data_IF_932193196846
#
_entry.id   IF_932193196846
#
_cell.length_a   1.000
_cell.length_b   1.000
_cell.length_c   1.000
_cell.angle_alpha   90.00
_cell.angle_beta   90.00
_cell.angle_gamma   90.00
#
_symmetry.space_group_name_H-M   'P 1'
#
loop_
_entity.id
_entity.type
_entity.pdbx_description
1 polymer ?
#
# COMPACT_ATOMS: atom_id res chain seq x y z
N UNK A 1 -10.52 -23.43 -10.25
CA UNK A 1 -8.91 -23.36 -9.41
C UNK A 1 -9.17 -22.12 -8.88
N UNK A 2 -9.05 -22.44 -7.05
CA UNK A 2 -9.22 -21.36 -6.85
C UNK A 2 -8.00 -20.64 -6.59
N UNK A 3 -7.31 -19.26 -6.55
CA UNK A 3 -5.75 -19.01 -6.75
C UNK A 3 -5.32 -18.78 -5.13
N UNK A 4 -4.53 -18.99 -5.29
CA UNK A 4 -3.61 -18.63 -3.78
C UNK A 4 -4.09 -16.70 -3.19
N UNK A 5 -3.94 -15.69 -4.06
CA UNK A 5 -4.24 -14.72 -3.59
C UNK A 5 -5.86 -14.34 -3.19
N UNK A 6 -6.85 -15.31 -3.89
CA UNK A 6 -8.23 -15.50 -3.56
C UNK A 6 -8.54 -16.35 -2.92
N UNK A 7 -7.47 -17.00 -1.93
CA UNK A 7 -7.39 -17.59 -0.19
C UNK A 7 -7.21 -15.95 0.54
N UNK A 8 -6.17 -15.95 0.97
CA UNK A 8 -5.63 -14.70 1.44
C UNK A 8 -6.26 -13.44 1.55
N UNK A 9 -7.07 -12.78 0.39
CA UNK A 9 -8.30 -11.89 0.51
C UNK A 9 -9.30 -12.26 1.09
N UNK A 10 -9.59 -13.25 1.13
CA UNK A 10 -10.79 -14.07 1.62
C UNK A 10 -10.16 -13.98 3.42
N UNK A 11 -9.31 -14.33 3.70
CA UNK A 11 -8.73 -14.20 5.00
C UNK A 11 -8.28 -13.05 5.71
N UNK A 12 -8.32 -11.51 5.55
CA UNK A 12 -7.94 -11.02 5.98
C UNK A 12 -8.84 -9.88 5.26
N UNK A 13 -9.46 -8.90 6.43
CA UNK A 13 -10.77 -7.69 5.91
C UNK A 13 -9.06 -6.76 5.29
N UNK A 14 -9.95 -6.20 4.17
CA UNK A 14 -9.53 -5.30 3.53
C UNK A 14 -10.48 -3.91 3.10
N UNK A 15 -10.14 -2.74 3.04
CA UNK A 15 -11.03 -1.55 2.17
C UNK A 15 -12.16 -2.27 1.27
N UNK A 16 -13.01 -2.13 1.25
CA UNK A 16 -14.21 -1.89 -0.09
C UNK A 16 -13.65 -1.74 -1.71
N UNK A 17 -12.91 -0.31 -1.38
CA UNK A 17 -12.26 0.41 -2.80
C UNK A 17 -10.79 -0.36 -3.08
N UNK A 18 -10.07 -0.84 -2.16
CA UNK A 18 -9.26 -1.66 -2.37
C UNK A 18 -9.55 -3.30 -2.85
N UNK A 19 -10.57 -4.10 -2.29
CA UNK A 19 -11.27 -5.25 -2.59
C UNK A 19 -11.74 -5.32 -4.22
N UNK A 20 -12.51 -4.26 -4.68
CA UNK A 20 -12.74 -3.99 -5.96
C UNK A 20 -11.69 -4.03 -6.65
N UNK A 21 -10.81 -3.35 -6.88
CA UNK A 21 -9.53 -3.81 -7.58
C UNK A 21 -8.69 -4.94 -7.54
N UNK A 22 -8.61 -5.48 -6.53
CA UNK A 22 -8.16 -7.30 -6.75
C UNK A 22 -9.12 -7.94 -7.33
N UNK A 23 -9.87 -7.74 -7.40
CA UNK A 23 -11.35 -8.69 -7.72
C UNK A 23 -11.37 -8.52 -9.16
N UNK A 24 -11.01 -7.26 -9.79
CA UNK A 24 -10.82 -7.05 -11.45
C UNK A 24 -9.70 -7.84 -11.65
N UNK A 25 -8.83 -7.14 -11.09
CA UNK A 25 -6.94 -7.99 -10.95
C UNK A 25 -7.38 -9.59 -11.20
N UNK A 26 -7.59 -9.81 -10.52
CA UNK A 26 -8.01 -11.55 -10.61
C UNK A 26 -9.02 -12.04 -11.64
N UNK A 27 -9.87 -11.54 -12.39
CA UNK A 27 -10.71 -12.11 -13.74
C UNK A 27 -9.88 -11.09 -15.11
N UNK A 28 -9.10 -10.26 -14.83
CA UNK A 28 -8.60 -9.94 -15.69
C UNK A 28 -7.29 -10.81 -16.22
N UNK A 29 -6.91 -11.27 -14.63
CA UNK A 29 -5.93 -12.68 -14.74
C UNK A 29 -6.62 -14.14 -15.40
N UNK A 30 -7.26 -14.17 -15.14
CA UNK A 30 -8.41 -15.39 -15.63
C UNK A 30 -8.47 -15.45 -16.85
N UNK A 31 -8.99 -13.84 -17.55
CA UNK A 31 -9.51 -13.29 -18.73
C UNK A 31 -7.49 -13.59 -19.21
N UNK A 32 -6.65 -13.83 -18.95
CA UNK A 32 -5.03 -14.04 -19.89
C UNK A 32 -4.99 -12.43 -19.80
N UNK A 33 -5.23 -11.31 -19.41
CA UNK A 33 -5.47 -10.26 -19.55
C UNK A 33 -3.94 -9.15 -18.72
N UNK A 34 -2.84 -10.03 -18.67
CA UNK A 34 -1.97 -9.77 -17.53
C UNK A 34 -1.38 -8.69 -17.30
N UNK A 35 -1.22 -7.49 -17.94
CA UNK A 35 -1.07 -6.21 -17.56
C UNK A 35 -2.19 -5.41 -16.95
N UNK A 36 -3.15 -5.49 -17.38
CA UNK A 36 -4.39 -5.38 -16.32
C UNK A 36 -4.55 -5.80 -14.89
N UNK A 37 -4.33 -7.69 -14.91
CA UNK A 37 -4.34 -7.88 -13.86
C UNK A 37 -2.87 -7.28 -12.87
N UNK A 38 -1.93 -6.90 -13.20
CA UNK A 38 -0.88 -6.75 -11.98
C UNK A 38 -1.38 -5.15 -12.04
N UNK A 39 -1.75 -4.42 -13.12
CA UNK A 39 -1.96 -3.11 -12.81
C UNK A 39 -3.10 -2.91 -11.68
N UNK A 40 -4.09 -3.53 -11.62
CA UNK A 40 -5.09 -3.76 -10.88
C UNK A 40 -4.90 -4.16 -9.00
N UNK A 41 -3.94 -5.37 -9.23
CA UNK A 41 -2.97 -5.82 -8.32
C UNK A 41 -2.24 -4.99 -7.23
N UNK A 42 -1.37 -3.74 -8.11
CA UNK A 42 -0.47 -2.90 -7.44
C UNK A 42 -1.87 -1.25 -7.48
N UNK A 43 -2.65 -1.11 -7.48
CA UNK A 43 -3.50 -0.23 -7.02
C UNK A 43 -4.54 -0.97 -5.82
N UNK A 44 -4.42 -2.29 -6.10
CA UNK A 44 -4.88 -2.66 -4.68
C UNK A 44 -4.01 -2.41 -3.44
N UNK A 45 -2.78 -2.61 -3.53
CA UNK A 45 -1.65 -3.10 -2.92
C UNK A 45 -1.76 -1.14 -2.45
N UNK A 46 -1.44 -0.55 -3.38
CA UNK A 46 -1.15 0.89 -2.80
C UNK A 46 -1.88 1.50 -1.97
N UNK A 47 -3.74 0.98 -2.51
CA UNK A 47 -4.77 1.51 -1.86
C UNK A 47 -5.41 0.77 -0.20
N UNK A 48 -4.49 -0.18 -0.11
CA UNK A 48 -4.60 -0.76 0.89
C UNK A 48 -3.68 0.02 2.14
N UNK A 49 -2.35 0.36 1.55
CA UNK A 49 -1.32 1.00 2.48
C UNK A 49 -1.88 2.80 2.33
N UNK A 50 -2.56 3.16 1.28
CA UNK A 50 -3.02 4.25 1.27
C UNK A 50 -4.18 4.50 2.56
N UNK A 51 -5.25 3.72 2.22
CA UNK A 51 -6.46 3.71 3.56
C UNK A 51 -5.69 3.57 4.92
N UNK A 52 -4.57 2.65 5.31
CA UNK A 52 -3.71 2.59 6.34
C UNK A 52 -3.21 3.76 7.13
N UNK A 53 -2.23 4.48 5.94
CA UNK A 53 -1.43 5.78 6.40
C UNK A 53 -2.58 6.51 6.62
N UNK A 54 -3.37 6.68 5.93
CA UNK A 54 -5.07 7.94 6.25
C UNK A 54 -5.48 7.50 7.90
N UNK A 55 -5.91 6.22 8.35
CA UNK A 55 -6.46 5.60 9.00
C UNK A 55 -5.32 6.33 10.64
N UNK A 56 -4.24 5.56 10.45
CA UNK A 56 -3.19 5.85 11.47
C UNK A 56 -2.75 7.17 11.35
N UNK A 57 -3.66 8.02 10.64
CA UNK A 57 -3.43 9.17 11.19
C UNK A 57 -4.50 10.12 11.70
N UNK A 58 -4.96 9.11 12.71
CA UNK A 58 -5.87 9.61 14.17
C UNK A 58 -5.50 10.99 14.87
N UNK A 59 -6.22 11.82 14.89
CA UNK A 59 -5.88 12.91 15.29
C UNK A 59 -5.48 13.31 16.59
N UNK A 60 -4.06 13.33 17.04
CA UNK A 60 -3.78 13.72 18.66
C UNK A 60 -4.15 15.13 18.55
N UNK A 61 -5.48 15.15 19.63
CA UNK A 61 -5.49 17.07 19.62
C UNK A 61 -3.75 18.04 20.26
N UNK A 62 -4.35 18.79 18.85
CA UNK A 62 -3.38 19.73 18.51
C UNK A 62 -2.95 20.14 17.51
N UNK A 63 -2.43 19.46 16.48
CA UNK A 63 -1.43 19.73 15.10
C UNK A 63 -2.67 19.85 13.78
N UNK A 64 -4.09 20.05 13.90
CA UNK A 64 -4.64 19.77 12.48
C UNK A 64 -4.43 20.80 11.68
N UNK A 65 -3.93 21.58 11.14
CA UNK A 65 -3.98 22.65 10.70
C UNK A 65 -2.40 22.08 8.95
N UNK A 66 -1.27 21.29 9.19
CA UNK A 66 -0.64 20.94 8.63
C UNK A 66 -1.18 19.61 8.00
N UNK A 67 -1.51 19.27 8.83
CA UNK A 67 -2.22 17.84 8.28
C UNK A 67 -3.06 17.19 7.42
N UNK A 68 -4.44 18.14 8.14
CA UNK A 68 -5.77 18.53 7.15
C UNK A 68 -5.41 18.53 5.69
N UNK A 69 -3.76 19.72 5.40
CA UNK A 69 -3.66 19.88 3.99
C UNK A 69 -2.96 18.46 3.20
N UNK A 70 -2.00 17.64 3.98
CA UNK A 70 -1.65 16.66 3.45
C UNK A 70 -2.24 15.31 2.85
N UNK A 71 -3.82 15.15 3.82
CA UNK A 71 -4.91 14.44 3.86
C UNK A 71 -5.63 14.90 2.70
N UNK A 72 -5.88 15.99 2.62
CA UNK A 72 -7.05 16.54 1.43
C UNK A 72 -5.74 16.58 -0.04
N UNK A 73 -5.04 16.60 0.35
CA UNK A 73 -3.77 16.80 -0.77
C UNK A 73 -3.67 15.08 -1.68
N UNK A 74 -4.03 14.12 -0.66
CA UNK A 74 -3.28 12.94 -0.95
C UNK A 74 -5.57 12.20 -1.51
N UNK A 75 -6.06 12.77 -1.46
CA UNK A 75 -7.48 12.59 -1.57
C UNK A 75 -7.85 13.13 -3.18
N UNK A 76 -7.53 14.29 -3.34
CA UNK A 76 -7.67 15.14 -4.47
C UNK A 76 -6.82 15.18 -5.54
N UNK A 77 -5.80 14.19 -5.60
CA UNK A 77 -4.89 14.05 -6.45
C UNK A 77 -4.46 13.10 -7.65
N UNK A 78 -4.26 13.24 -8.68
CA UNK A 78 -3.91 12.18 -10.31
C UNK A 78 -2.84 11.40 -9.83
N UNK A 79 -1.72 12.05 -8.71
CA UNK A 79 -0.53 11.42 -8.36
C UNK A 79 -0.57 10.72 -6.98
N UNK A 80 -1.87 10.80 -6.38
CA UNK A 80 -1.67 9.99 -5.05
C UNK A 80 -0.38 8.77 -5.02
N UNK A 81 -0.64 8.14 -6.16
CA UNK A 81 0.25 6.39 -5.73
C UNK A 81 1.27 7.17 -5.83
N UNK A 82 2.33 7.85 -6.64
CA UNK A 82 3.34 8.56 -6.01
C UNK A 82 3.60 9.32 -4.20
N UNK A 83 2.53 9.70 -4.42
CA UNK A 83 2.43 10.30 -2.75
C UNK A 83 2.69 9.17 -1.25
N UNK A 84 1.52 8.05 -1.98
CA UNK A 84 1.82 7.03 -1.21
C UNK A 84 2.86 6.33 -1.27
N UNK A 85 3.65 6.21 -1.83
CA UNK A 85 4.85 5.23 -2.42
C UNK A 85 6.20 6.03 -1.71
N UNK A 86 5.92 7.30 -1.57
CA UNK A 86 6.73 8.24 -1.24
C UNK A 86 6.69 8.13 0.47
N UNK A 87 5.62 8.03 0.91
CA UNK A 87 5.74 8.07 2.40
C UNK A 87 6.05 6.47 2.99
N UNK A 88 6.08 5.18 1.95
CA UNK A 88 6.76 3.92 2.41
C UNK A 88 8.27 4.40 1.96
N UNK A 89 8.93 5.16 1.35
CA UNK A 89 10.25 5.04 0.96
C UNK A 89 11.00 6.49 2.39
N UNK A 90 10.65 7.54 1.59
CA UNK A 90 11.04 8.28 2.34
C UNK A 90 11.88 7.80 3.90
N UNK A 91 11.53 6.74 4.39
CA UNK A 91 12.08 6.87 5.60
C UNK A 91 13.80 6.06 5.71
N UNK A 92 14.67 6.85 5.35
CA UNK A 92 15.72 5.69 5.60
C UNK A 92 16.25 6.07 7.36
N UNK A 93 15.60 6.61 8.13
CA UNK A 93 15.19 5.60 9.19
C UNK A 93 14.15 6.32 10.41
N UNK A 94 12.93 6.94 9.49
CA UNK A 94 11.80 7.75 10.00
C UNK A 94 10.66 8.07 9.50
N UNK A 95 10.45 7.12 8.80
CA UNK A 95 8.93 7.41 8.16
C UNK A 95 8.17 6.96 9.73
N UNK A 96 7.02 8.46 10.05
CA UNK A 96 6.51 8.23 10.83
C UNK A 96 4.90 6.98 11.15
N UNK A 97 5.50 6.25 9.87
CA UNK A 97 3.61 5.35 9.38
C UNK A 97 4.41 4.08 9.17
N UNK A 98 5.59 3.66 8.82
CA UNK A 98 6.51 2.48 7.95
C UNK A 98 7.35 1.75 8.65
N UNK A 99 7.56 0.83 9.68
CA UNK A 99 8.99 0.87 9.74
C UNK A 99 9.17 -0.55 8.23
N UNK A 100 10.10 0.15 7.30
CA UNK A 100 10.38 -0.70 6.20
C UNK A 100 11.63 -1.39 6.03
N UNK A 101 11.87 -2.39 5.80
CA UNK A 101 13.55 -2.60 5.63
C UNK A 101 14.30 -2.09 4.20
N UNK A 102 15.31 -1.80 3.63
CA UNK A 102 15.45 -1.36 2.84
C UNK A 102 15.39 -2.51 1.69
N UNK A 103 15.28 -3.44 1.64
CA UNK A 103 15.11 -4.97 0.54
C UNK A 103 13.49 -4.18 0.30
N UNK A 104 12.90 -4.58 1.55
CA UNK A 104 11.29 -4.28 0.80
C UNK A 104 11.07 -2.74 0.03
N UNK A 105 11.89 -2.04 0.43
CA UNK A 105 11.67 -0.26 -0.25
C UNK A 105 12.21 -0.67 -2.00
N UNK A 106 13.84 -1.65 -1.91
CA UNK A 106 14.02 -1.71 -3.26
C UNK A 106 13.14 -2.75 -4.00
N UNK A 107 12.65 -3.54 -3.24
CA UNK A 107 11.27 -4.48 -4.02
C UNK A 107 9.79 -3.91 -4.14
N UNK A 108 9.52 -2.92 -3.79
CA UNK A 108 8.80 -1.97 -3.90
C UNK A 108 9.08 -1.40 -5.10
N UNK A 109 10.42 -0.53 -5.10
CA UNK A 109 10.35 0.29 -6.22
C UNK A 109 10.38 -0.69 -7.81
N UNK A 110 10.80 -2.07 -8.02
CA UNK A 110 10.87 -3.06 -8.60
C UNK A 110 9.44 -3.10 -9.01
N UNK A 111 8.88 -3.29 -8.39
CA UNK A 111 7.15 -3.46 -8.49
C UNK A 111 6.34 -2.46 -9.03
N UNK A 112 7.08 -0.88 -8.55
CA UNK A 112 6.67 0.26 -9.36
C UNK A 112 7.00 0.76 -10.85
N UNK A 113 8.50 0.19 -10.99
CA UNK A 113 8.99 -0.16 -12.45
C UNK A 113 8.04 -1.10 -13.69
N UNK A 114 7.79 -2.11 -12.76
CA UNK A 114 7.06 -3.15 -13.91
C UNK A 114 5.63 -2.51 -14.63
N UNK A 115 5.06 -1.87 -13.31
CA UNK A 115 3.29 -1.38 -13.23
C UNK A 115 3.40 -0.48 -14.58
N UNK A 116 4.97 0.91 -14.50
CA UNK A 116 5.03 1.69 -15.37
C UNK A 116 5.10 1.16 -16.58
N UNK A 117 5.74 -0.43 -17.12
CA UNK A 117 6.02 -0.68 -18.30
C UNK A 117 4.76 -1.50 -18.65
N UNK A 118 3.87 -1.10 -17.94
CA UNK A 118 2.62 -2.10 -18.19
C UNK A 118 1.68 -1.21 -18.94
N UNK A 119 1.77 0.03 -18.46
CA UNK A 119 0.84 1.50 -18.84
C UNK A 119 1.84 1.86 -19.82
N UNK A 120 2.77 1.89 -20.09
CA UNK A 120 3.90 2.88 -21.19
C UNK A 120 3.92 1.44 -22.59
N UNK A 121 3.25 0.03 -22.27
CA UNK A 121 3.91 -0.81 -23.27
C UNK A 121 4.71 -0.86 -23.81
N UNK A 122 6.05 -1.45 -22.92
CA UNK A 122 7.44 -1.08 -23.42
C UNK A 122 7.08 -2.54 -24.13
N UNK A 123 7.76 -2.63 -25.35
CA UNK A 123 7.92 -3.88 -25.83
C UNK A 123 8.25 -5.44 -24.89
N UNK A 124 8.70 -5.77 -23.84
CA UNK A 124 8.16 -6.53 -23.12
C UNK A 124 7.67 -7.90 -23.23
N UNK A 125 7.80 -9.03 -23.28
CA UNK A 125 6.90 -10.01 -22.70
C UNK A 125 6.23 -10.15 -21.25
N UNK A 126 5.10 -9.40 -21.52
CA UNK A 126 4.73 -9.53 -19.71
C UNK A 126 3.60 -10.93 -19.56
N UNK A 127 3.94 -11.86 -19.16
CA UNK A 127 2.92 -12.76 -18.42
C UNK A 127 2.56 -12.72 -17.48
N UNK A 128 1.83 -14.30 -17.26
CA UNK A 128 1.12 -14.73 -15.81
C UNK A 128 2.20 -14.48 -14.52
N UNK A 129 3.69 -15.21 -14.89
CA UNK A 129 4.09 -15.39 -13.65
C UNK A 129 4.78 -14.04 -12.90
N UNK A 130 4.66 -12.87 -13.82
CA UNK A 130 4.95 -11.70 -13.31
C UNK A 130 3.93 -11.35 -12.13
N UNK A 131 2.42 -11.27 -12.48
CA UNK A 131 1.50 -11.25 -11.97
C UNK A 131 1.01 -12.16 -10.86
N UNK A 132 1.82 -13.63 -10.75
CA UNK A 132 1.88 -14.82 -9.89
C UNK A 132 3.30 -13.94 -8.87
N UNK A 133 4.11 -13.17 -9.06
CA UNK A 133 5.13 -13.38 -8.43
C UNK A 133 4.93 -11.88 -7.52
N UNK A 134 4.34 -11.04 -7.89
CA UNK A 134 3.83 -10.14 -7.39
C UNK A 134 2.75 -10.25 -6.31
N UNK A 135 2.13 -10.66 -6.68
CA UNK A 135 0.76 -11.80 -5.67
C UNK A 135 1.87 -12.04 -4.20
N UNK A 136 2.39 -12.78 -4.72
CA UNK A 136 3.56 -13.29 -3.57
C UNK A 136 3.80 -12.70 -2.80
N UNK A 137 4.39 -11.38 -3.33
CA UNK A 137 5.16 -10.05 -2.88
C UNK A 137 4.19 -10.04 -1.98
N UNK A 138 2.64 -9.29 -2.18
CA UNK A 138 1.88 -8.77 -1.26
C UNK A 138 1.62 -9.67 -0.31
N UNK A 139 1.52 -11.26 -0.55
CA UNK A 139 0.95 -11.69 0.61
C UNK A 139 1.80 -11.92 1.81
N UNK A 140 3.24 -11.70 1.04
CA UNK A 140 4.43 -11.44 2.00
C UNK A 140 4.76 -10.63 3.34
N UNK A 141 4.53 -9.67 2.39
CA UNK A 141 4.87 -8.05 3.02
C UNK A 141 3.54 -7.32 3.34
N UNK A 142 2.69 -7.67 3.25
CA UNK A 142 1.65 -6.76 2.98
C UNK A 142 0.85 -6.46 4.66
N UNK A 143 0.91 -8.37 5.11
CA UNK A 143 0.54 -8.13 6.83
C UNK A 143 1.65 -7.39 7.55
N UNK A 144 2.66 -7.45 7.46
CA UNK A 144 4.09 -6.83 8.08
C UNK A 144 3.95 -5.73 8.14
N UNK A 145 3.79 -4.64 7.14
CA UNK A 145 3.56 -3.62 6.77
C UNK A 145 2.03 -3.03 7.51
N UNK A 146 1.30 -3.70 7.36
CA UNK A 146 -0.38 -3.33 8.43
C UNK A 146 -0.07 -3.53 9.72
N UNK A 147 0.73 -4.31 10.34
CA UNK A 147 1.61 -4.66 11.92
C UNK A 147 2.35 -3.72 12.11
N UNK A 148 3.48 -3.13 11.05
CA UNK A 148 4.34 -2.04 11.72
C UNK A 148 3.89 -0.87 11.82
N UNK A 149 2.88 -0.42 10.96
CA UNK A 149 1.84 0.76 10.93
C UNK A 149 0.98 0.61 12.05
N UNK A 150 0.14 -0.28 12.63
CA UNK A 150 -0.52 0.02 13.58
C UNK A 150 0.53 0.02 15.23
N UNK A 151 1.64 -0.70 14.87
CA UNK A 151 2.79 -0.57 16.26
C UNK A 151 3.48 0.99 16.53
N UNK A 152 3.49 1.54 15.41
CA UNK A 152 4.03 3.16 15.20
C UNK A 152 3.06 3.82 15.73
N UNK A 153 1.61 3.56 15.23
CA UNK A 153 0.68 4.26 15.60
C UNK A 153 0.55 4.48 17.07
N UNK A 154 -0.12 3.43 18.03
CA UNK A 154 0.14 2.80 18.90
C UNK A 154 1.04 3.66 19.81
N UNK A 155 2.11 3.50 19.87
CA UNK A 155 3.78 3.59 20.37
C UNK A 155 3.42 5.43 20.51
N UNK A 156 3.20 6.46 19.56
CA UNK A 156 2.82 7.46 19.27
C UNK A 156 2.12 7.86 20.23
N UNK A 157 0.85 7.82 20.08
CA UNK A 157 -0.58 7.71 21.11
C UNK A 157 -0.57 7.55 22.26
N UNK A 158 0.53 6.97 23.00
CA UNK A 158 0.70 6.58 24.13
C UNK A 158 2.22 7.66 25.08
N UNK A 159 2.89 7.93 24.47
CA UNK A 159 3.78 9.15 24.20
C UNK A 159 3.04 10.40 24.11
N UNK A 160 2.40 10.60 23.40
CA UNK A 160 1.75 12.01 23.36
C UNK A 160 0.54 11.87 24.52
N UNK A 161 -0.13 10.74 25.00
CA UNK A 161 -0.92 10.47 26.39
C UNK A 161 0.27 10.88 27.44
N UNK A 162 0.88 10.66 27.52
CA UNK A 162 2.22 10.23 28.90
C UNK A 162 2.19 12.17 28.75
N UNK A 163 2.68 12.97 28.19
CA UNK A 163 3.55 13.91 27.99
C UNK A 163 2.11 14.87 28.13
N UNK A 164 1.06 14.74 27.98
CA UNK A 164 -0.19 15.72 28.27
C UNK A 164 -0.40 14.77 30.08
N UNK A 165 -0.41 14.25 30.42
CA UNK A 165 -0.35 13.81 31.73
C UNK A 165 0.56 14.67 32.74
N UNK A 166 1.49 15.42 32.06
CA UNK A 166 2.42 16.14 32.70
C UNK A 166 3.19 17.47 32.47
N UNK A 167 2.26 17.75 31.78
CA UNK A 167 2.07 18.97 31.94
C UNK A 167 0.78 19.68 32.80
#
# INVERSE_FOLDING_TARGET
MKLEIEKFISEIDFPEAAMSLIEEGILCYKAGVYRSAYIMSYLFFLSVVKHRALESSYDPIGYGRELKKKTDEISNDEFWERKVFGLITTGKSHSRYFEVSESIITQMEYWRTLRNDCVHSNGNQFVAAHVESFWLFIQSTLPDLLINCRKNVLSREAEEFLENLFE
#
